data_IF_996256538092
#
_entry.id   IF_996256538092
#
_cell.length_a   1.000
_cell.length_b   1.000
_cell.length_c   1.000
_cell.angle_alpha   90.00
_cell.angle_beta   90.00
_cell.angle_gamma   90.00
#
_symmetry.space_group_name_H-M   'P 1'
#
loop_
_entity.id
_entity.type
_entity.pdbx_description
1 polymer ?
#
# COMPACT_ATOMS: atom_id res chain seq x y z
N UNK A 1 -8.99 55.35 -42.26
CA UNK A 1 -9.96 54.95 -41.08
C UNK A 1 -11.27 54.10 -41.57
N UNK A 2 -11.26 52.89 -41.11
CA UNK A 2 -11.18 52.15 -39.57
C UNK A 2 -10.39 51.28 -39.71
N UNK A 3 -9.52 50.19 -38.43
CA UNK A 3 -9.99 49.89 -37.35
C UNK A 3 -10.21 48.42 -37.59
N UNK A 4 -9.79 47.53 -37.53
CA UNK A 4 -10.35 46.20 -37.20
C UNK A 4 -9.39 45.49 -36.39
N UNK A 5 -9.86 45.67 -35.21
CA UNK A 5 -10.09 44.60 -34.14
C UNK A 5 -8.95 43.73 -33.68
N UNK A 6 -8.55 43.82 -32.49
CA UNK A 6 -7.08 43.02 -31.57
C UNK A 6 -8.42 42.22 -31.21
N UNK A 7 -7.76 40.70 -31.67
CA UNK A 7 -8.64 39.52 -31.13
C UNK A 7 -7.84 38.99 -30.05
N UNK A 8 -7.89 39.58 -28.65
CA UNK A 8 -7.75 38.88 -27.07
C UNK A 8 -8.79 37.80 -27.20
N UNK A 9 -7.81 36.50 -27.58
CA UNK A 9 -8.37 35.20 -27.12
C UNK A 9 -7.90 34.48 -25.84
N UNK A 10 -8.18 34.92 -24.45
CA UNK A 10 -8.10 34.34 -23.44
C UNK A 10 -7.83 32.91 -23.50
N UNK A 11 -6.45 31.79 -23.39
CA UNK A 11 -6.51 30.73 -22.64
C UNK A 11 -6.57 30.79 -21.51
N UNK A 12 -7.74 30.23 -20.83
CA UNK A 12 -8.03 29.74 -19.25
C UNK A 12 -7.35 28.70 -18.92
N UNK A 13 -6.53 28.19 -18.83
CA UNK A 13 -5.91 26.89 -18.82
C UNK A 13 -6.13 26.47 -17.66
N UNK A 14 -7.19 25.25 -17.59
CA UNK A 14 -7.51 24.63 -16.50
C UNK A 14 -6.76 24.17 -15.30
N UNK A 15 -7.10 24.43 -14.17
CA UNK A 15 -6.36 24.02 -12.84
C UNK A 15 -7.49 22.94 -12.17
N UNK A 16 -7.67 21.69 -12.86
CA UNK A 16 -7.99 20.79 -12.24
C UNK A 16 -7.43 18.65 -12.54
N UNK A 17 -6.21 19.30 -11.58
CA UNK A 17 -5.41 18.00 -11.36
C UNK A 17 -5.45 17.27 -9.96
N UNK A 18 -6.19 17.95 -9.20
CA UNK A 18 -6.26 17.47 -7.74
C UNK A 18 -7.17 16.28 -7.39
N UNK A 19 -7.95 15.88 -8.42
CA UNK A 19 -8.83 14.28 -7.84
C UNK A 19 -8.48 13.26 -8.47
N UNK A 20 -7.51 13.20 -9.21
CA UNK A 20 -6.42 11.82 -9.32
C UNK A 20 -6.40 11.13 -8.14
N UNK A 21 -5.02 11.71 -7.15
CA UNK A 21 -5.04 10.83 -6.10
C UNK A 21 -6.07 9.92 -5.64
N UNK A 22 -7.17 10.00 -5.05
CA UNK A 22 -8.34 9.57 -4.46
C UNK A 22 -8.28 8.22 -5.50
N UNK A 23 -8.68 8.24 -6.76
CA UNK A 23 -8.63 7.35 -7.80
C UNK A 23 -8.18 6.07 -7.61
N UNK A 24 -6.08 6.63 -7.33
CA UNK A 24 -5.24 5.47 -7.48
C UNK A 24 -5.53 4.95 -5.82
N UNK A 25 -5.89 5.34 -5.20
CA UNK A 25 -5.78 4.79 -3.67
C UNK A 25 -7.08 4.39 -3.46
N UNK A 26 -7.45 2.89 -3.05
CA UNK A 26 -8.37 1.76 -3.16
C UNK A 26 -8.18 0.51 -2.54
N UNK A 27 -8.62 0.39 -1.13
CA UNK A 27 -8.80 -0.94 -0.48
C UNK A 27 -9.83 -1.63 -1.04
N UNK A 28 -10.12 -1.56 -2.12
CA UNK A 28 -11.04 -2.53 -2.62
C UNK A 28 -9.96 -3.15 -3.12
N UNK A 29 -8.48 -3.19 -3.59
CA UNK A 29 -7.44 -3.74 -4.07
C UNK A 29 -7.19 -5.23 -2.89
N UNK A 30 -8.05 -5.01 -1.61
CA UNK A 30 -7.47 -6.08 -0.27
C UNK A 30 -8.81 -6.72 -0.27
N UNK A 31 -9.38 -7.70 -0.92
CA UNK A 31 -10.31 -8.11 -0.81
C UNK A 31 -10.47 -9.19 0.08
N UNK A 32 -11.88 -9.45 1.10
CA UNK A 32 -11.43 -10.48 1.82
C UNK A 32 -11.73 -11.83 1.19
N UNK A 33 -10.34 -12.62 1.24
CA UNK A 33 -10.15 -14.19 0.83
C UNK A 33 -8.64 -14.19 -0.16
N UNK A 34 -8.69 -12.86 -0.41
CA UNK A 34 -7.13 -12.54 -0.83
C UNK A 34 -5.94 -12.83 -0.43
N UNK A 35 -4.88 -13.78 -1.29
CA UNK A 35 -3.48 -14.13 -1.14
C UNK A 35 -2.86 -13.06 -1.91
N UNK A 36 -2.11 -12.86 -0.73
CA UNK A 36 0.04 -11.73 -1.61
C UNK A 36 0.86 -12.57 -1.40
N UNK A 37 1.99 -12.74 -1.76
CA UNK A 37 3.10 -12.67 -1.56
C UNK A 37 3.72 -11.37 -1.38
N UNK A 38 4.49 -11.12 -0.08
CA UNK A 38 5.28 -9.87 0.34
C UNK A 38 6.59 -9.68 -0.61
N UNK A 39 6.43 -8.99 -1.64
CA UNK A 39 7.66 -8.58 -2.51
C UNK A 39 8.92 -7.80 -2.09
N UNK A 40 8.23 -6.75 -1.47
CA UNK A 40 9.12 -5.56 -0.83
C UNK A 40 8.87 -4.97 0.49
N UNK A 41 9.69 -4.78 1.09
CA UNK A 41 9.61 -3.98 1.98
C UNK A 41 10.18 -3.01 2.05
N UNK A 42 9.91 -1.60 2.03
CA UNK A 42 10.26 -0.20 2.34
C UNK A 42 11.63 0.25 1.25
N UNK A 43 10.86 -0.23 0.31
CA UNK A 43 12.13 0.07 -0.91
C UNK A 43 12.93 -1.06 -1.14
N UNK A 44 13.38 -2.31 -0.56
CA UNK A 44 13.71 -3.46 -0.64
C UNK A 44 13.61 -4.97 -0.68
N UNK A 45 14.15 -5.69 -1.49
CA UNK A 45 13.61 -6.80 -1.78
C UNK A 45 13.03 -7.85 -0.61
N UNK A 46 11.77 -8.21 -0.42
CA UNK A 46 11.48 -9.01 0.93
C UNK A 46 11.98 -10.25 0.97
N UNK A 47 12.58 -10.97 1.57
CA UNK A 47 12.96 -12.83 1.99
C UNK A 47 11.95 -13.21 1.95
N UNK A 48 12.41 -14.29 1.50
CA UNK A 48 11.28 -15.71 0.79
C UNK A 48 10.16 -15.98 2.51
N UNK A 49 9.03 -16.63 1.70
CA UNK A 49 8.05 -16.79 2.33
C UNK A 49 7.37 -15.76 3.05
N UNK A 50 7.36 -14.66 2.60
CA UNK A 50 6.28 -13.33 3.35
C UNK A 50 5.06 -13.52 2.66
N UNK A 51 3.99 -13.48 3.43
CA UNK A 51 2.60 -13.24 2.86
C UNK A 51 2.00 -12.02 3.52
N UNK A 52 0.51 -12.00 3.09
CA UNK A 52 -0.37 -11.03 3.15
C UNK A 52 -1.96 -11.78 2.93
N UNK A 53 -2.62 -11.77 3.92
CA UNK A 53 -3.69 -12.39 3.96
C UNK A 53 -4.79 -11.31 4.48
N UNK A 54 -6.06 -11.51 3.44
CA UNK A 54 -7.01 -10.44 3.53
C UNK A 54 -8.24 -11.32 4.35
N UNK A 55 -8.59 -11.37 5.89
CA UNK A 55 -10.06 -12.27 5.99
C UNK A 55 -10.96 -11.25 6.28
N UNK A 56 -12.19 -12.11 6.20
CA UNK A 56 -13.50 -11.77 6.06
C UNK A 56 -13.54 -10.95 6.84
N UNK A 57 -13.49 -11.26 8.29
CA UNK A 57 -13.59 -10.95 9.41
C UNK A 57 -12.78 -9.14 10.15
N UNK A 58 -12.44 -8.06 8.31
CA UNK A 58 -11.51 -7.31 8.30
C UNK A 58 -10.28 -7.21 9.07
N UNK A 59 -9.77 -8.75 9.42
CA UNK A 59 -8.36 -8.41 9.81
C UNK A 59 -7.21 -8.88 8.67
N UNK A 60 -6.06 -8.26 9.05
CA UNK A 60 -5.15 -8.87 7.79
C UNK A 60 -4.03 -9.67 8.81
N UNK A 61 -3.86 -10.90 8.09
CA UNK A 61 -2.41 -11.57 8.33
C UNK A 61 -1.23 -12.37 7.81
N UNK A 62 -0.57 -13.24 8.58
CA UNK A 62 0.38 -13.65 7.27
C UNK A 62 1.38 -13.81 8.20
N UNK A 63 2.68 -14.28 7.00
CA UNK A 63 4.11 -14.21 7.46
C UNK A 63 4.95 -12.90 7.61
N UNK A 64 5.72 -12.00 8.60
CA UNK A 64 6.30 -11.25 8.18
C UNK A 64 8.09 -12.13 8.22
N UNK A 65 8.97 -11.52 7.41
CA UNK A 65 10.23 -11.90 7.18
C UNK A 65 11.15 -12.74 8.14
N UNK A 66 10.26 -12.44 9.82
CA UNK A 66 10.72 -13.77 10.74
C UNK A 66 9.30 -14.42 11.61
N UNK A 67 8.75 -13.23 11.87
CA UNK A 67 7.73 -13.71 12.75
C UNK A 67 6.24 -13.66 11.96
N UNK A 68 5.18 -13.93 12.41
CA UNK A 68 3.74 -14.24 12.46
C UNK A 68 3.32 -12.90 12.69
N UNK A 69 2.50 -12.21 12.00
CA UNK A 69 1.54 -11.14 12.53
C UNK A 69 -0.25 -10.98 12.21
N UNK A 70 -0.71 -10.25 12.27
CA UNK A 70 -1.79 -9.92 12.40
C UNK A 70 -2.27 -8.42 12.70
N UNK A 71 -3.11 -8.02 12.19
CA UNK A 71 -3.66 -6.13 12.16
C UNK A 71 -5.25 -6.40 11.89
N UNK A 72 -6.07 -5.45 12.44
CA UNK A 72 -7.26 -4.85 12.16
C UNK A 72 -6.88 -4.08 10.62
N UNK A 73 -7.73 -4.06 9.78
CA UNK A 73 -7.85 -3.09 8.62
C UNK A 73 -9.44 -2.55 8.68
N UNK A 74 -8.84 -1.12 9.23
CA UNK A 74 -9.78 0.12 9.41
C UNK A 74 -9.92 1.18 7.79
N UNK A 75 -11.19 1.50 7.22
CA UNK A 75 -11.45 2.03 6.40
C UNK A 75 -11.96 3.49 7.12
N UNK A 76 -11.65 5.15 6.95
CA UNK A 76 -11.72 5.85 6.92
C UNK A 76 -11.42 7.04 5.96
N UNK A 77 -12.82 7.68 5.42
CA UNK A 77 -12.76 8.83 4.79
C UNK A 77 -11.70 8.56 3.37
N UNK A 78 -11.88 7.22 3.02
CA UNK A 78 -11.01 6.91 2.03
C UNK A 78 -9.74 6.40 2.04
N UNK A 79 -8.99 6.39 3.21
CA UNK A 79 -8.06 6.56 4.20
C UNK A 79 -7.90 4.18 4.41
N UNK A 80 -6.95 3.85 4.58
CA UNK A 80 -6.52 2.11 5.21
C UNK A 80 -6.22 2.72 6.68
N UNK A 81 -6.30 2.18 7.54
CA UNK A 81 -4.87 1.86 8.73
C UNK A 81 -4.92 0.42 9.06
N UNK A 82 -4.16 0.33 9.51
CA UNK A 82 -4.07 -1.21 10.03
C UNK A 82 -3.65 -1.00 11.49
N UNK A 83 -4.60 -1.52 12.51
CA UNK A 83 -4.34 -1.37 13.64
C UNK A 83 -4.32 -2.36 14.35
N UNK A 84 -3.95 -2.42 15.82
CA UNK A 84 -3.28 -3.12 16.34
C UNK A 84 -2.46 -4.55 16.04
N UNK A 85 -1.73 -4.22 15.25
CA UNK A 85 -0.19 -4.55 15.01
C UNK A 85 0.22 -5.54 16.12
N UNK A 86 -0.03 -6.67 15.94
CA UNK A 86 0.45 -7.67 16.64
C UNK A 86 1.74 -8.74 16.08
N UNK A 87 2.76 -8.95 16.13
CA UNK A 87 3.91 -9.85 15.97
C UNK A 87 4.09 -11.02 16.92
N UNK A 88 4.73 -12.12 16.29
CA UNK A 88 4.94 -13.36 17.50
C UNK A 88 6.47 -12.72 17.85
N UNK A 89 6.63 -13.54 18.84
CA UNK A 89 8.72 -13.61 18.82
C UNK A 89 9.14 -14.99 18.67
N UNK A 90 9.74 -15.09 17.43
CA UNK A 90 10.60 -16.32 17.17
C UNK A 90 12.20 -15.08 17.04
N UNK A 91 12.95 -16.20 17.88
CA UNK A 91 14.41 -15.82 17.07
C UNK A 91 14.76 -16.62 15.81
N UNK A 92 15.07 -15.55 15.12
CA UNK A 92 15.96 -15.71 13.83
C UNK A 92 17.31 -15.37 13.79
N UNK A 93 18.23 -16.61 13.32
CA UNK A 93 19.69 -16.50 13.40
C UNK A 93 20.68 -15.35 12.40
N UNK A 94 19.17 -15.57 11.29
CA UNK A 94 19.67 -13.96 9.57
C UNK A 94 19.81 -12.90 10.28
N UNK A 95 20.76 -12.35 10.14
CA UNK A 95 20.63 -10.38 10.67
C UNK A 95 19.80 -10.30 9.66
N UNK A 96 19.99 -10.73 8.22
CA UNK A 96 19.38 -9.50 7.24
C UNK A 96 17.34 -10.17 6.96
N UNK A 97 17.52 -11.56 7.92
CA UNK A 97 16.11 -11.38 8.23
C UNK A 97 15.28 -10.56 9.39
N UNK A 98 16.02 -10.38 10.37
CA UNK A 98 15.92 -9.60 11.42
C UNK A 98 15.70 -8.37 11.00
N UNK A 99 16.43 -7.80 10.28
CA UNK A 99 16.32 -6.10 10.03
C UNK A 99 15.40 -6.06 9.03
N UNK A 100 14.79 -6.77 8.13
CA UNK A 100 13.96 -6.91 7.33
C UNK A 100 12.45 -7.03 7.98
N UNK A 101 12.26 -8.00 8.85
CA UNK A 101 11.28 -7.64 10.28
C UNK A 101 10.80 -6.40 10.82
N UNK A 102 11.76 -5.68 11.83
CA UNK A 102 11.89 -4.59 11.66
C UNK A 102 11.37 -3.42 10.79
N UNK A 103 11.87 -3.29 9.72
CA UNK A 103 11.29 -2.60 8.35
C UNK A 103 9.70 -2.60 8.30
N UNK A 104 9.31 -4.25 8.23
CA UNK A 104 8.13 -4.86 8.27
C UNK A 104 7.67 -4.02 9.22
N UNK A 105 7.60 -4.32 10.23
CA UNK A 105 6.89 -4.34 11.64
C UNK A 105 6.43 -2.34 11.38
N UNK A 106 7.50 -1.79 10.83
CA UNK A 106 7.42 0.20 11.23
C UNK A 106 6.95 0.41 9.53
N UNK A 107 6.90 -0.66 8.70
CA UNK A 107 6.31 -0.76 7.35
C UNK A 107 4.64 -0.75 7.72
N UNK A 108 4.01 -1.36 8.10
CA UNK A 108 2.45 -1.65 8.56
C UNK A 108 1.79 -0.44 9.73
N UNK A 109 2.93 -0.29 10.20
CA UNK A 109 2.55 1.30 11.10
C UNK A 109 2.17 2.13 10.60
N UNK A 110 3.01 2.24 9.04
CA UNK A 110 2.57 3.86 8.45
C UNK A 110 1.76 3.77 7.18
N UNK A 111 1.01 2.25 6.77
CA UNK A 111 0.68 2.20 5.66
C UNK A 111 -1.11 3.00 5.86
N UNK A 112 -1.04 4.04 4.80
CA UNK A 112 -2.30 4.56 5.07
C UNK A 112 -3.24 4.33 3.78
N UNK A 113 -2.98 3.61 2.31
CA UNK A 113 -3.17 3.57 1.61
C UNK A 113 -2.89 2.07 0.64
N UNK A 114 -3.85 1.63 -0.25
CA UNK A 114 -3.38 0.79 -1.04
C UNK A 114 -3.27 1.48 -2.48
N UNK A 115 -2.42 0.54 -3.81
CA UNK A 115 -2.51 1.38 -4.93
C UNK A 115 -2.17 0.13 -5.92
N UNK A 116 -3.09 -0.14 -7.07
CA UNK A 116 -2.38 -0.79 -8.10
C UNK A 116 -1.37 -0.68 -8.52
N UNK A 117 -0.03 -1.43 -9.34
CA UNK A 117 1.17 -1.07 -9.67
C UNK A 117 1.52 -2.39 -10.54
N UNK A 118 1.57 -2.17 -11.41
CA UNK A 118 1.84 -3.50 -12.65
C UNK A 118 1.44 -5.05 -12.44
N UNK A 119 -0.03 -5.02 -11.71
CA UNK A 119 -0.67 -5.68 -11.48
C UNK A 119 -0.63 -6.85 -10.42
N UNK A 120 0.63 -5.37 -9.47
CA UNK A 120 0.90 -5.63 -7.94
C UNK A 120 -0.27 -4.83 -7.09
N UNK A 121 0.25 -5.24 -6.11
CA UNK A 121 -0.39 -3.89 -4.85
C UNK A 121 0.46 -3.60 -4.10
N UNK A 122 0.52 -1.98 -4.14
CA UNK A 122 1.47 -1.55 -3.18
C UNK A 122 1.06 -0.87 -1.99
N UNK A 123 1.10 -0.99 -0.73
CA UNK A 123 0.54 -0.89 0.49
C UNK A 123 1.48 0.76 0.35
N UNK A 124 1.05 2.00 0.57
CA UNK A 124 1.39 3.28 0.84
C UNK A 124 1.79 4.47 1.82
N UNK A 125 2.28 4.60 2.53
CA UNK A 125 1.88 6.03 3.31
C UNK A 125 1.31 7.12 2.98
N UNK A 126 1.40 7.98 3.94
CA UNK A 126 0.35 9.29 3.44
C UNK A 126 1.03 10.06 2.47
N UNK A 127 2.41 10.19 2.15
CA UNK A 127 3.54 10.85 1.03
C UNK A 127 2.75 10.18 -0.04
N UNK A 128 2.54 8.87 -0.37
CA UNK A 128 2.38 7.66 -1.48
C UNK A 128 3.79 7.07 -1.97
N UNK A 129 4.33 6.93 -0.68
CA UNK A 129 5.37 6.49 -0.98
C UNK A 129 5.15 4.76 -0.74
N UNK A 130 6.14 3.73 -1.44
CA UNK A 130 5.39 2.46 -1.04
C UNK A 130 6.01 1.62 0.25
N UNK A 131 5.63 1.22 1.01
CA UNK A 131 6.17 0.64 2.27
C UNK A 131 6.14 -1.00 2.25
N UNK A 132 4.85 -1.63 1.44
CA UNK A 132 4.95 -2.87 1.46
C UNK A 132 4.80 -3.09 -0.32
N UNK A 133 5.25 -3.86 -1.02
CA UNK A 133 4.67 -4.59 -2.32
C UNK A 133 4.60 -6.01 -1.91
N UNK A 134 2.99 -6.30 -2.83
CA UNK A 134 2.60 -7.49 -2.34
C UNK A 134 1.98 -8.10 -4.18
N UNK A 135 2.48 -9.31 -4.28
CA UNK A 135 2.02 -9.89 -5.33
C UNK A 135 0.95 -10.77 -4.93
N UNK A 136 -0.49 -10.39 -6.09
CA UNK A 136 -1.58 -11.74 -5.90
C UNK A 136 -0.70 -13.34 -6.01
N UNK A 137 -0.63 -13.57 -4.98
CA UNK A 137 -0.60 -15.21 -5.43
C UNK A 137 -1.94 -16.17 -6.13
N UNK A 138 -2.08 -16.47 -7.29
CA UNK A 138 -3.41 -16.51 -7.63
C UNK A 138 -4.30 -17.63 -6.65
N UNK A 139 -5.64 -17.58 -6.39
CA UNK A 139 -6.56 -18.51 -5.94
C UNK A 139 -6.44 -19.20 -6.94
N UNK A 140 -6.29 -20.70 -6.54
CA UNK A 140 -6.65 -21.65 -7.70
C UNK A 140 -8.05 -22.10 -7.79
#
# INVERSE_FOLDING_TARGET
MPATRILAALATATALTACQDAGERSVALLRPGDSFAVTRIDGNPAPQGGTFQVGGDGRVSGAAPCNRFSARLAEQGGAMTLNGVVMTRRACLDPARTMAETRFAIALTSVTGARARSGQVSLIDAEGRERIGLAPVGGT
#
